data_IF_247599649112
#
_entry.id   IF_247599649112
#
_cell.length_a   1.000
_cell.length_b   1.000
_cell.length_c   1.000
_cell.angle_alpha   90.00
_cell.angle_beta   90.00
_cell.angle_gamma   90.00
#
_symmetry.space_group_name_H-M   'P 1'
#
loop_
_entity.id
_entity.type
_entity.pdbx_description
1 polymer ?
#
# COMPACT_ATOMS: atom_id res chain seq x y z
N UNK A 1 -19.30 15.76 -23.84
CA UNK A 1 -20.11 15.70 -22.14
C UNK A 1 -18.75 16.14 -21.54
N UNK A 2 -18.86 17.08 -21.31
CA UNK A 2 -18.16 17.82 -20.30
C UNK A 2 -17.40 17.45 -19.09
N UNK A 3 -16.19 16.74 -19.38
CA UNK A 3 -15.29 16.30 -18.53
C UNK A 3 -14.91 17.36 -17.16
N UNK A 4 -15.90 17.44 -16.28
CA UNK A 4 -15.53 17.99 -15.23
C UNK A 4 -14.53 16.96 -14.38
N UNK A 5 -13.38 18.08 -14.19
CA UNK A 5 -12.52 17.66 -12.97
C UNK A 5 -12.98 17.28 -12.22
N UNK A 6 -13.18 16.12 -11.54
CA UNK A 6 -13.33 15.88 -9.97
C UNK A 6 -12.01 16.19 -9.06
N UNK A 7 -12.59 17.44 -8.03
CA UNK A 7 -11.21 17.96 -7.55
C UNK A 7 -10.68 16.42 -6.70
N UNK A 8 -9.51 16.64 -6.49
CA UNK A 8 -8.66 15.99 -5.67
C UNK A 8 -8.51 15.82 -4.66
N UNK A 9 -9.77 15.26 -3.50
CA UNK A 9 -10.17 14.99 -2.24
C UNK A 9 -8.65 14.30 -1.46
N UNK A 10 -7.96 14.53 -0.41
CA UNK A 10 -7.05 14.10 0.44
C UNK A 10 -7.83 13.76 1.50
N UNK A 11 -7.58 12.58 1.80
CA UNK A 11 -8.72 11.95 2.93
C UNK A 11 -7.37 10.70 3.92
N UNK A 12 -7.63 10.62 5.37
CA UNK A 12 -7.54 9.65 6.27
C UNK A 12 -8.96 9.08 6.25
N UNK A 13 -8.60 7.47 6.12
CA UNK A 13 -9.62 6.45 5.82
C UNK A 13 -9.18 5.23 7.24
N UNK A 14 -10.48 5.31 7.62
CA UNK A 14 -9.93 4.60 9.04
C UNK A 14 -10.62 3.52 8.74
N UNK A 15 -10.08 2.06 8.62
CA UNK A 15 -10.11 0.95 7.96
C UNK A 15 -10.71 -0.47 9.35
N UNK A 16 -12.16 -1.06 9.09
CA UNK A 16 -12.04 -1.81 10.40
C UNK A 16 -11.82 -1.76 11.67
N UNK A 17 -11.86 -0.39 11.67
CA UNK A 17 -11.80 0.66 13.38
C UNK A 17 -10.05 0.34 13.82
N UNK A 18 -9.40 -0.18 13.06
CA UNK A 18 -7.85 -0.51 13.67
C UNK A 18 -6.82 -0.28 12.43
N UNK A 19 -7.48 -0.39 11.67
CA UNK A 19 -6.15 -0.05 10.75
C UNK A 19 -6.71 1.62 9.84
N UNK A 20 -5.85 2.01 9.52
CA UNK A 20 -5.45 3.45 8.66
C UNK A 20 -5.01 3.28 7.34
N UNK A 21 -5.42 4.16 6.41
CA UNK A 21 -5.05 4.66 4.82
C UNK A 21 -4.88 5.90 4.77
N UNK A 22 -3.95 6.86 4.30
CA UNK A 22 -4.23 8.33 3.99
C UNK A 22 -3.43 8.42 2.49
N UNK A 23 -4.12 9.03 1.68
CA UNK A 23 -3.67 9.75 0.40
C UNK A 23 -5.02 10.49 -0.34
N UNK A 24 -4.86 10.37 -2.05
CA UNK A 24 -5.83 11.06 -2.54
C UNK A 24 -7.12 10.12 -2.91
N UNK A 25 -8.00 10.26 -2.21
CA UNK A 25 -9.46 9.22 -2.32
C UNK A 25 -9.89 9.71 -3.78
N UNK A 26 -10.67 8.49 -4.51
CA UNK A 26 -11.29 8.74 -5.39
C UNK A 26 -12.29 8.06 -5.59
N UNK A 27 -13.32 7.86 -6.77
CA UNK A 27 -14.50 6.81 -7.16
C UNK A 27 -13.26 5.91 -7.70
N UNK A 28 -13.77 4.23 -7.69
CA UNK A 28 -13.38 3.05 -8.87
C UNK A 28 -14.23 2.39 -8.79
N UNK A 29 -14.73 2.32 -10.14
CA UNK A 29 -16.01 1.51 -10.67
C UNK A 29 -15.32 0.43 -11.65
N UNK A 30 -15.54 -1.09 -11.42
CA UNK A 30 -15.28 -2.02 -12.33
C UNK A 30 -15.86 -3.34 -11.73
N UNK A 31 -16.47 -3.71 -13.10
CA UNK A 31 -17.21 -4.96 -12.82
C UNK A 31 -19.12 -5.05 -12.07
N UNK A 32 -19.26 -3.62 -12.36
CA UNK A 32 -20.37 -3.31 -11.56
C UNK A 32 -20.38 -2.80 -10.49
N UNK A 33 -18.96 -3.27 -9.64
CA UNK A 33 -19.12 -2.56 -8.36
C UNK A 33 -18.38 -1.31 -8.13
N UNK A 34 -18.46 -0.28 -7.11
CA UNK A 34 -17.82 0.80 -6.69
C UNK A 34 -16.91 0.65 -5.76
N UNK A 35 -15.84 1.07 -5.58
CA UNK A 35 -15.05 1.10 -4.67
C UNK A 35 -14.39 2.55 -4.62
N UNK A 36 -14.18 3.01 -3.12
CA UNK A 36 -13.16 4.09 -2.80
C UNK A 36 -11.85 3.07 -3.11
N UNK A 37 -11.56 4.31 -4.05
CA UNK A 37 -9.57 4.31 -4.48
C UNK A 37 -9.01 5.76 -3.66
N UNK A 38 -7.62 4.74 -2.94
CA UNK A 38 -7.04 5.66 -2.16
C UNK A 38 -5.66 5.30 -3.38
N UNK A 39 -5.20 6.66 -3.17
CA UNK A 39 -3.73 6.66 -3.95
C UNK A 39 -2.78 7.61 -2.92
N UNK A 40 -1.71 6.67 -2.28
CA UNK A 40 -1.01 6.82 -0.90
C UNK A 40 0.06 6.94 -1.79
N UNK A 41 0.83 8.42 -1.66
CA UNK A 41 2.04 9.42 -1.10
C UNK A 41 2.70 8.36 -1.14
N UNK A 42 4.25 8.62 -1.99
CA UNK A 42 5.38 8.19 -1.77
C UNK A 42 5.96 8.72 -0.09
N UNK A 43 6.17 7.52 0.35
CA UNK A 43 6.64 8.03 2.23
C UNK A 43 8.13 7.61 2.16
N UNK A 44 9.17 8.00 2.88
CA UNK A 44 10.48 7.45 3.38
C UNK A 44 10.35 6.01 3.29
N UNK A 45 9.68 4.92 3.84
CA UNK A 45 9.64 3.47 3.04
C UNK A 45 9.18 2.70 2.38
N UNK A 46 8.29 3.56 1.43
CA UNK A 46 7.55 2.39 1.16
C UNK A 46 7.05 3.70 -0.58
N UNK A 47 7.18 2.96 -1.74
CA UNK A 47 6.57 4.41 -3.12
C UNK A 47 5.22 4.35 -2.73
N UNK A 48 4.73 5.39 -3.57
CA UNK A 48 3.60 5.44 -3.76
C UNK A 48 2.81 4.45 -4.29
N UNK A 49 1.59 3.90 -3.73
CA UNK A 49 0.35 2.75 -4.54
C UNK A 49 -0.01 3.05 -4.64
N UNK A 50 -1.74 2.45 -5.25
CA UNK A 50 -2.83 2.84 -4.85
C UNK A 50 -3.59 1.28 -4.54
N UNK A 51 -4.65 1.42 -3.66
CA UNK A 51 -5.59 0.35 -3.23
C UNK A 51 -7.19 0.63 -3.48
N UNK A 52 -7.65 -0.46 -3.51
CA UNK A 52 -9.38 -0.42 -3.90
C UNK A 52 -9.63 -0.67 -2.15
N UNK A 53 -10.83 -0.10 -1.80
CA UNK A 53 -11.89 -0.65 -0.65
C UNK A 53 -13.42 -0.31 -1.35
N UNK A 54 -13.62 -2.03 -0.66
CA UNK A 54 -14.91 -1.99 -0.70
C UNK A 54 -15.63 -1.05 0.20
N UNK A 55 -17.14 -0.23 0.07
CA UNK A 55 -17.80 0.14 1.77
C UNK A 55 -17.59 -0.79 2.86
N UNK A 56 -17.94 -1.91 3.33
CA UNK A 56 -18.17 -2.65 4.34
C UNK A 56 -16.59 -2.70 4.88
N UNK A 57 -15.22 -2.18 4.06
CA UNK A 57 -14.40 -2.32 4.79
C UNK A 57 -13.89 -0.81 5.45
N UNK A 58 -14.95 0.22 5.52
CA UNK A 58 -14.78 2.03 5.96
C UNK A 58 -15.57 2.10 7.20
N UNK A 59 -14.76 2.18 7.97
CA UNK A 59 -15.02 2.68 9.51
C UNK A 59 -15.56 4.09 9.17
N UNK A 60 -14.59 5.04 8.70
CA UNK A 60 -14.99 6.42 9.11
C UNK A 60 -14.00 6.56 7.46
N UNK A 61 -14.39 8.06 7.11
CA UNK A 61 -13.54 8.94 5.85
C UNK A 61 -12.71 10.44 6.79
N UNK A 62 -12.36 11.01 6.78
CA UNK A 62 -11.65 11.90 7.72
C UNK A 62 -11.50 12.71 6.28
N UNK A 63 -12.10 14.01 5.56
CA UNK A 63 -11.59 14.94 4.41
C UNK A 63 -10.45 15.77 5.21
N UNK A 64 -9.27 16.03 4.54
CA UNK A 64 -8.37 17.27 5.21
C UNK A 64 -7.48 17.41 3.69
N UNK A 65 -6.70 18.42 4.11
CA UNK A 65 -5.57 18.93 2.91
C UNK A 65 -4.80 18.09 2.44
N UNK A 66 -3.89 18.34 1.84
CA UNK A 66 -2.67 17.16 1.22
C UNK A 66 -1.71 17.52 2.30
N UNK A 67 -1.14 18.20 3.49
CA UNK A 67 0.08 18.42 3.88
C UNK A 67 -0.22 17.65 4.91
N UNK A 68 -1.94 17.25 5.56
CA UNK A 68 -1.85 16.40 6.53
C UNK A 68 -1.93 15.56 6.57
N UNK A 69 -2.54 14.54 5.15
CA UNK A 69 -3.60 13.20 4.39
C UNK A 69 -1.84 13.08 4.28
N UNK A 70 -0.40 13.66 3.68
CA UNK A 70 1.05 13.09 3.67
C UNK A 70 1.60 13.25 4.97
N UNK A 71 1.13 13.49 5.91
CA UNK A 71 2.17 13.70 7.32
C UNK A 71 1.33 11.90 8.17
N UNK A 72 0.38 12.19 7.55
CA UNK A 72 -0.62 10.96 8.44
C UNK A 72 0.18 9.61 7.81
N UNK A 73 0.05 9.60 5.92
CA UNK A 73 0.64 8.67 5.42
C UNK A 73 2.26 8.29 5.68
N UNK A 74 3.19 8.95 5.96
CA UNK A 74 4.22 8.86 6.34
C UNK A 74 4.39 8.62 7.39
N UNK A 75 3.70 9.05 8.70
CA UNK A 75 3.67 8.63 10.00
C UNK A 75 3.27 7.10 9.95
N UNK A 76 2.13 6.76 9.35
CA UNK A 76 1.60 5.09 9.45
C UNK A 76 2.12 4.53 8.24
N UNK A 77 3.11 4.75 7.19
CA UNK A 77 4.02 4.35 6.85
C UNK A 77 3.01 2.97 6.47
N UNK A 78 1.90 2.74 5.77
CA UNK A 78 1.20 1.20 5.03
C UNK A 78 1.79 0.74 4.43
N UNK A 79 2.07 -0.94 4.05
CA UNK A 79 2.83 -1.20 3.19
C UNK A 79 1.68 -1.87 2.51
N UNK A 80 2.30 -1.98 1.49
CA UNK A 80 0.95 -2.13 0.71
C UNK A 80 0.91 -4.07 0.39
N UNK A 81 1.85 -4.70 0.62
CA UNK A 81 2.12 -5.99 0.81
C UNK A 81 2.79 -6.03 2.45
N UNK A 82 2.35 -7.25 3.00
CA UNK A 82 3.34 -7.81 4.22
C UNK A 82 5.34 -8.21 3.92
N UNK A 83 5.73 -7.83 4.72
CA UNK A 83 7.34 -8.16 4.31
C UNK A 83 7.57 -10.25 4.45
N UNK A 84 6.83 -10.40 4.57
CA UNK A 84 6.77 -12.16 4.14
C UNK A 84 5.98 -12.48 3.59
N UNK A 85 5.40 -11.80 2.76
CA UNK A 85 4.82 -11.49 1.05
C UNK A 85 5.59 -11.36 0.15
N UNK A 86 6.61 -10.49 0.50
CA UNK A 86 7.35 -9.78 -0.18
C UNK A 86 8.79 -10.83 0.13
N UNK A 87 9.56 -11.12 0.50
CA UNK A 87 10.48 -12.04 0.78
C UNK A 87 10.39 -13.47 -0.03
N UNK A 88 8.89 -14.33 0.20
CA UNK A 88 8.23 -14.95 -0.50
C UNK A 88 8.49 -15.50 -2.05
N UNK A 89 8.09 -13.92 -2.25
CA UNK A 89 7.77 -13.71 -4.02
C UNK A 89 9.32 -13.27 -4.59
N UNK A 90 10.55 -12.70 -3.84
CA UNK A 90 11.78 -12.14 -4.00
C UNK A 90 12.75 -13.76 -3.94
N UNK A 91 12.10 -14.69 -3.53
CA UNK A 91 12.70 -15.76 -3.25
C UNK A 91 13.93 -15.43 -2.65
N UNK A 92 13.89 -14.83 -1.90
CA UNK A 92 15.66 -14.09 -0.60
C UNK A 92 15.33 -15.36 0.67
N UNK A 93 15.53 -16.53 -0.16
CA UNK A 93 16.21 -17.47 1.39
C UNK A 93 16.67 -18.97 -0.17
N UNK A 94 17.26 -18.83 -1.22
CA UNK A 94 17.90 -20.10 -1.52
C UNK A 94 19.06 -19.24 -2.44
N UNK A 95 19.83 -18.60 -1.81
CA UNK A 95 21.27 -18.43 -2.56
C UNK A 95 22.78 -18.58 -1.44
N UNK A 96 22.29 -18.37 -0.15
CA UNK A 96 23.26 -18.54 0.58
C UNK A 96 23.80 -19.73 1.37
N UNK A 97 23.47 -21.07 0.62
CA UNK A 97 23.39 -21.86 1.54
C UNK A 97 24.34 -23.19 0.42
N UNK A 98 24.00 -22.59 -1.23
CA UNK A 98 25.01 -23.78 -2.01
C UNK A 98 26.41 -23.00 -2.39
N UNK A 99 26.58 -21.54 -2.27
CA UNK A 99 28.08 -21.46 -2.24
C UNK A 99 28.95 -21.86 -1.37
N UNK A 100 28.46 -22.33 0.05
CA UNK A 100 29.37 -22.50 1.05
C UNK A 100 29.72 -23.89 1.18
N UNK A 101 29.09 -24.99 0.40
CA UNK A 101 28.82 -26.58 0.08
C UNK A 101 29.69 -26.81 -0.97
N UNK A 102 30.50 -25.86 -2.06
CA UNK A 102 31.16 -25.96 -2.89
C UNK A 102 32.67 -25.69 -2.33
N UNK A 103 33.01 -25.19 -1.00
CA UNK A 103 34.63 -25.07 -0.95
C UNK A 103 34.71 -26.04 0.43
N UNK A 104 34.06 -26.67 1.48
CA UNK A 104 34.57 -27.24 2.29
C UNK A 104 34.61 -28.55 2.46
N UNK A 105 34.66 -29.60 1.48
CA UNK A 105 35.29 -30.72 1.66
C UNK A 105 36.43 -31.44 0.78
N UNK A 106 37.47 -31.19 0.75
CA UNK A 106 39.03 -31.79 0.40
C UNK A 106 38.87 -33.27 1.24
N UNK A 107 39.43 -34.45 0.96
CA UNK A 107 40.51 -35.12 0.44
C UNK A 107 40.85 -36.20 -0.32
N UNK A 108 41.59 -36.91 -1.35
CA UNK A 108 42.99 -36.83 -0.77
C UNK A 108 43.81 -35.99 -1.47
#
# INVERSE_FOLDING_TARGET
MEDKEKPELWAIIELFGHNQIAGIMSEYSVGGCSFVRVDVPVTKECPGYTKLYGNGAIYAITITDEETARAVAERISPKPMSVWSAREMLQLNRSDQEARQEGDDIPL
#
